data_IF_371352517011
#
_entry.id   IF_371352517011
#
_cell.length_a   1.000
_cell.length_b   1.000
_cell.length_c   1.000
_cell.angle_alpha   90.00
_cell.angle_beta   90.00
_cell.angle_gamma   90.00
#
_symmetry.space_group_name_H-M   'P 1'
#
loop_
_entity.id
_entity.type
_entity.pdbx_description
1 polymer ?
#
# COMPACT_ATOMS: atom_id res chain seq x y z
N UNK A 1 -4.42 -20.67 19.26
CA UNK A 1 -4.89 -20.68 18.19
C UNK A 1 -4.90 -19.23 18.02
N UNK A 2 -5.23 -18.31 16.78
CA UNK A 2 -5.63 -17.19 16.63
C UNK A 2 -6.72 -16.53 17.62
N UNK A 3 -6.04 -15.51 18.19
CA UNK A 3 -6.88 -14.86 19.08
C UNK A 3 -7.01 -13.20 19.05
N UNK A 4 -8.01 -12.41 19.56
CA UNK A 4 -8.48 -10.94 19.64
C UNK A 4 -8.60 -10.58 21.00
N UNK A 5 -7.80 -9.87 21.45
CA UNK A 5 -8.59 -8.89 22.74
C UNK A 5 -9.23 -7.54 22.48
N UNK A 6 -10.30 -7.77 22.68
CA UNK A 6 -11.89 -6.98 22.80
C UNK A 6 -12.10 -6.31 24.07
N UNK A 7 -12.75 -5.94 23.76
CA UNK A 7 -13.39 -4.69 24.90
C UNK A 7 -14.22 -5.62 26.14
N UNK A 8 -13.75 -5.43 27.39
CA UNK A 8 -14.33 -6.51 28.12
C UNK A 8 -15.99 -5.55 28.24
N UNK A 9 -17.12 -6.73 28.15
CA UNK A 9 -18.34 -6.40 28.31
C UNK A 9 -19.16 -5.63 28.88
N UNK A 10 -18.65 -5.01 29.93
CA UNK A 10 -18.95 -3.83 30.85
C UNK A 10 -18.27 -2.48 30.31
N UNK A 11 -17.55 -2.30 29.42
CA UNK A 11 -17.33 -1.25 28.74
C UNK A 11 -18.23 -0.89 27.92
N UNK A 12 -18.77 -2.05 27.44
CA UNK A 12 -20.46 -2.03 26.09
C UNK A 12 -21.60 -1.37 26.32
N UNK A 13 -21.15 -1.28 27.92
CA UNK A 13 -22.40 -0.84 28.47
C UNK A 13 -22.55 0.18 29.73
N UNK A 14 -21.05 0.67 28.96
CA UNK A 14 -20.09 2.15 29.70
C UNK A 14 -19.67 2.14 30.57
N UNK A 15 -19.57 0.97 31.46
CA UNK A 15 -18.76 0.77 32.83
C UNK A 15 -17.40 0.85 32.20
N UNK A 16 -16.47 1.75 32.67
CA UNK A 16 -15.29 2.08 32.35
C UNK A 16 -14.54 1.77 33.51
N UNK A 17 -15.01 1.26 34.66
CA UNK A 17 -14.17 1.06 36.52
C UNK A 17 -12.81 -0.25 35.62
N UNK A 18 -13.19 -0.95 35.31
CA UNK A 18 -12.01 -1.37 34.62
C UNK A 18 -10.58 -1.04 34.08
N UNK A 19 -10.78 0.18 33.58
CA UNK A 19 -9.97 0.72 33.29
C UNK A 19 -8.67 1.83 34.38
N UNK A 20 -9.45 1.56 35.84
CA UNK A 20 -8.77 1.59 37.08
C UNK A 20 -7.46 0.95 37.16
N UNK A 21 -6.43 1.65 37.23
CA UNK A 21 -5.28 1.31 37.72
C UNK A 21 -4.64 1.72 39.11
N UNK A 22 -3.28 0.87 39.86
CA UNK A 22 -3.04 1.56 40.91
C UNK A 22 -2.37 2.82 41.06
N UNK A 23 -2.49 3.97 42.10
CA UNK A 23 -1.93 4.86 41.84
C UNK A 23 -2.74 5.84 40.79
N UNK A 24 -1.95 7.29 41.38
CA UNK A 24 -2.88 8.36 40.48
C UNK A 24 -2.06 9.14 39.85
N UNK A 25 -2.76 10.20 38.70
CA UNK A 25 -1.92 10.89 37.84
C UNK A 25 -1.51 11.44 37.99
N UNK A 26 -0.26 11.39 38.25
CA UNK A 26 0.93 13.21 38.52
C UNK A 26 1.00 13.92 37.56
N UNK A 27 1.29 15.38 37.85
CA UNK A 27 1.82 16.49 37.45
C UNK A 27 2.95 15.63 36.38
N UNK A 28 3.93 17.10 35.73
CA UNK A 28 4.79 17.12 34.90
C UNK A 28 6.27 16.91 36.41
N UNK A 29 5.72 17.58 37.59
CA UNK A 29 6.52 17.89 38.59
C UNK A 29 6.12 16.29 39.82
N UNK A 30 5.65 15.77 39.14
CA UNK A 30 5.21 14.64 39.94
C UNK A 30 4.32 14.46 41.08
N UNK A 31 3.80 16.19 41.19
CA UNK A 31 2.79 16.39 42.29
C UNK A 31 1.44 15.33 42.09
N UNK A 32 1.07 14.60 42.95
CA UNK A 32 -0.41 13.93 42.87
C UNK A 32 -1.74 14.92 42.56
N UNK A 33 -2.31 14.89 41.60
CA UNK A 33 -3.45 15.62 41.21
C UNK A 33 -5.11 15.03 42.14
N UNK A 34 -4.81 13.72 42.50
CA UNK A 34 -6.09 13.17 43.37
C UNK A 34 -6.82 12.69 42.50
N UNK A 35 -6.49 12.30 41.14
CA UNK A 35 -7.21 11.46 40.11
C UNK A 35 -6.47 9.95 39.95
N UNK A 36 -7.60 8.78 40.06
CA UNK A 36 -6.57 7.84 39.79
C UNK A 36 -6.71 7.54 37.93
N UNK A 37 -5.00 6.97 38.12
CA UNK A 37 -5.02 5.78 36.63
C UNK A 37 -5.76 5.82 35.65
N UNK A 38 -6.66 5.89 34.79
CA UNK A 38 -7.46 5.33 33.68
C UNK A 38 -9.56 6.18 34.52
N UNK A 39 -8.87 7.18 35.24
CA UNK A 39 -10.35 8.06 35.52
C UNK A 39 -10.88 9.14 33.91
N UNK A 40 -12.17 8.16 34.16
CA UNK A 40 -12.94 8.96 32.72
C UNK A 40 -13.54 10.20 32.81
N UNK A 41 -13.64 11.68 32.63
CA UNK A 41 -14.12 12.64 32.70
C UNK A 41 -14.77 12.95 31.79
N UNK A 42 -16.05 14.33 32.27
CA UNK A 42 -17.38 14.61 31.55
C UNK A 42 -16.58 15.33 30.90
N UNK A 43 -17.01 15.44 29.26
CA UNK A 43 -16.43 16.40 27.93
C UNK A 43 -16.48 18.02 28.84
N UNK A 44 -15.78 18.46 27.88
CA UNK A 44 -15.87 19.98 28.63
C UNK A 44 -15.34 20.10 29.70
N UNK A 45 -14.50 19.14 30.64
CA UNK A 45 -14.20 19.46 31.67
C UNK A 45 -12.75 19.40 32.16
N UNK A 46 -12.08 18.04 31.18
CA UNK A 46 -10.69 18.15 31.14
C UNK A 46 -9.90 19.52 31.15
N UNK A 47 -8.98 19.37 32.32
CA UNK A 47 -7.58 20.49 32.33
C UNK A 47 -6.82 19.73 32.09
N UNK A 48 -5.88 21.03 31.49
CA UNK A 48 -4.45 19.77 31.07
C UNK A 48 -3.26 21.17 31.73
N UNK A 49 -1.95 20.15 32.13
CA UNK A 49 -1.02 21.59 32.17
C UNK A 49 -0.57 21.53 30.64
N UNK A 50 0.94 22.54 30.56
CA UNK A 50 1.00 22.68 28.83
C UNK A 50 1.41 21.32 27.94
N UNK A 51 2.13 20.31 29.11
CA UNK A 51 2.78 19.06 28.73
C UNK A 51 1.72 18.01 27.87
N UNK A 52 0.10 18.53 28.18
CA UNK A 52 -1.25 17.35 28.16
C UNK A 52 -1.36 16.87 28.94
N UNK A 53 -0.79 16.31 30.00
CA UNK A 53 -1.58 15.53 31.40
C UNK A 53 -2.63 16.28 31.78
N UNK A 54 -3.71 15.60 31.98
CA UNK A 54 -5.01 15.73 33.28
C UNK A 54 -4.05 16.00 34.47
N UNK A 55 -4.36 17.35 34.62
CA UNK A 55 -4.38 18.04 36.33
C UNK A 55 -5.69 18.08 36.91
N UNK A 56 -7.02 18.26 35.98
CA UNK A 56 -8.39 18.60 36.69
C UNK A 56 -9.00 18.11 35.47
N UNK A 57 -10.61 18.00 36.66
CA UNK A 57 -11.48 17.80 35.63
C UNK A 57 -12.48 17.34 36.51
N UNK A 58 -14.30 17.44 35.73
CA UNK A 58 -15.11 16.55 36.61
C UNK A 58 -15.04 15.01 36.09
N UNK A 59 -15.27 14.00 37.23
CA UNK A 59 -14.81 13.03 37.04
C UNK A 59 -16.45 12.23 36.53
N UNK A 60 -16.94 11.29 35.93
CA UNK A 60 -17.93 10.52 35.43
C UNK A 60 -17.82 9.72 36.83
N UNK A 61 -18.88 9.45 37.81
CA UNK A 61 -19.45 9.15 38.87
C UNK A 61 -19.01 7.48 38.92
N UNK A 62 -18.36 6.75 39.62
CA UNK A 62 -18.19 5.49 39.37
C UNK A 62 -17.34 5.13 37.81
N UNK A 63 -16.68 6.09 37.45
CA UNK A 63 -16.32 5.96 36.14
C UNK A 63 -17.41 5.66 34.68
N UNK A 64 -18.12 5.56 35.32
CA UNK A 64 -19.57 5.28 34.42
C UNK A 64 -20.05 6.18 33.35
N UNK A 65 -20.35 6.06 31.76
CA UNK A 65 -20.45 7.20 30.79
C UNK A 65 -22.12 7.16 30.89
N UNK A 66 -23.20 7.67 31.31
CA UNK A 66 -24.66 7.14 31.25
C UNK A 66 -24.74 7.00 29.83
N UNK A 67 -26.05 6.36 29.49
CA UNK A 67 -26.47 6.01 28.10
C UNK A 67 -27.09 7.16 27.66
N UNK A 68 -27.42 8.27 28.75
CA UNK A 68 -28.34 9.61 28.03
C UNK A 68 -27.33 10.52 27.95
N UNK A 69 -26.22 10.25 27.91
CA UNK A 69 -24.79 11.45 27.09
C UNK A 69 -24.64 10.44 26.09
N UNK A 70 -24.51 9.19 25.73
CA UNK A 70 -23.94 8.36 24.05
C UNK A 70 -24.61 9.16 22.94
N UNK A 71 -23.62 9.80 22.17
CA UNK A 71 -24.07 9.93 20.57
C UNK A 71 -24.78 9.14 20.27
N UNK A 72 -25.84 9.49 19.30
CA UNK A 72 -26.62 8.57 18.08
C UNK A 72 -26.13 7.94 17.81
N UNK A 73 -24.92 7.88 17.30
CA UNK A 73 -24.25 6.33 16.15
C UNK A 73 -23.58 5.56 17.28
N UNK A 74 -23.47 5.79 19.15
CA UNK A 74 -22.72 4.81 19.86
C UNK A 74 -23.34 3.30 19.70
N UNK A 75 -24.64 3.15 19.45
CA UNK A 75 -25.28 1.96 19.96
C UNK A 75 -24.49 0.68 18.25
N UNK A 76 -24.09 1.82 16.82
CA UNK A 76 -23.77 1.23 15.68
C UNK A 76 -22.45 0.87 16.07
N UNK A 77 -21.01 1.51 16.38
CA UNK A 77 -20.03 1.47 16.67
C UNK A 77 -19.88 0.06 17.55
N UNK A 78 -21.12 0.09 18.44
CA UNK A 78 -21.07 -1.18 19.86
C UNK A 78 -21.30 -2.20 19.20
N UNK A 79 -22.53 -2.09 17.92
CA UNK A 79 -22.34 -3.22 17.12
C UNK A 79 -21.68 -3.82 16.40
N UNK A 80 -20.62 -3.00 15.70
CA UNK A 80 -19.35 -3.45 15.34
C UNK A 80 -18.45 -4.32 16.37
N UNK A 81 -18.03 -3.26 17.53
CA UNK A 81 -17.40 -4.17 18.48
C UNK A 81 -17.89 -5.58 18.86
N UNK A 82 -19.65 -5.94 18.72
CA UNK A 82 -20.08 -6.83 19.15
C UNK A 82 -20.16 -8.09 18.23
N UNK A 83 -19.73 -7.79 17.40
CA UNK A 83 -20.15 -8.87 16.27
C UNK A 83 -18.89 -9.36 16.44
N UNK A 84 -17.95 -9.44 17.12
CA UNK A 84 -16.71 -10.52 17.45
C UNK A 84 -17.77 -11.44 18.38
N UNK A 85 -17.22 -13.14 18.33
CA UNK A 85 -17.84 -13.94 18.94
C UNK A 85 -17.06 -13.81 21.15
N UNK A 86 -18.27 -13.53 21.39
CA UNK A 86 -17.93 -12.61 22.97
C UNK A 86 -18.12 -14.18 23.64
N UNK A 87 -18.74 -15.34 23.09
CA UNK A 87 -19.09 -16.72 23.95
C UNK A 87 -17.36 -17.39 23.57
N UNK A 88 -17.41 -18.02 24.75
CA UNK A 88 -16.20 -18.43 24.97
C UNK A 88 -14.78 -17.60 25.74
N UNK A 89 -15.43 -16.37 25.57
CA UNK A 89 -14.25 -14.99 25.72
C UNK A 89 -13.71 -16.09 27.01
N UNK A 90 -12.33 -15.33 27.32
CA UNK A 90 -11.52 -15.63 28.54
C UNK A 90 -10.78 -14.09 28.78
N UNK A 91 -10.85 -13.83 30.32
CA UNK A 91 -9.71 -13.02 30.63
C UNK A 91 -8.42 -12.16 29.76
N UNK A 92 -8.24 -11.27 29.50
CA UNK A 92 -6.51 -10.84 28.86
C UNK A 92 -6.25 -10.81 30.31
N UNK A 93 -4.66 -11.94 30.32
CA UNK A 93 -3.64 -11.42 31.16
C UNK A 93 -3.32 -9.96 31.65
N UNK A 94 -3.50 -9.38 32.49
CA UNK A 94 -2.93 -8.13 32.96
C UNK A 94 -3.94 -7.00 32.38
N UNK A 95 -4.85 -7.10 31.51
CA UNK A 95 -5.57 -6.34 31.04
C UNK A 95 -7.36 -6.19 31.42
N UNK A 96 -7.49 -6.09 32.07
CA UNK A 96 -8.70 -6.05 32.98
C UNK A 96 -9.83 -5.38 32.36
N UNK A 97 -9.94 -4.50 31.38
CA UNK A 97 -10.70 -4.00 30.30
C UNK A 97 -10.66 -4.99 28.80
N UNK A 98 -10.00 -5.56 28.94
CA UNK A 98 -10.39 -6.44 27.71
C UNK A 98 -10.41 -7.99 28.23
N UNK A 99 -11.47 -8.81 27.20
CA UNK A 99 -11.38 -10.07 27.31
C UNK A 99 -10.96 -10.90 25.39
N UNK A 100 -10.38 -12.36 25.64
CA UNK A 100 -9.47 -12.91 24.69
C UNK A 100 -11.10 -13.62 24.12
N UNK A 101 -11.05 -13.26 22.77
CA UNK A 101 -12.14 -14.30 22.09
C UNK A 101 -10.97 -14.87 20.75
N UNK A 102 -11.01 -16.43 20.76
CA UNK A 102 -10.09 -17.49 20.04
C UNK A 102 -11.40 -17.09 18.54
N UNK A 103 -10.21 -16.61 17.31
CA UNK A 103 -10.81 -17.03 16.58
C UNK A 103 -10.18 -17.86 15.36
N UNK A 104 -10.84 -18.19 14.25
CA UNK A 104 -10.36 -18.77 12.94
C UNK A 104 -10.35 -18.59 11.95
N UNK A 105 -9.57 -17.13 11.26
CA UNK A 105 -9.34 -17.11 9.92
C UNK A 105 -9.66 -18.08 8.73
N UNK A 106 -10.56 -17.18 8.00
CA UNK A 106 -10.30 -18.24 6.87
C UNK A 106 -9.61 -17.43 5.67
N UNK A 107 -8.88 -18.51 5.18
CA UNK A 107 -7.97 -18.40 4.27
C UNK A 107 -8.67 -19.65 2.73
N UNK A 108 -8.85 -18.72 1.86
CA UNK A 108 -8.69 -19.94 0.74
C UNK A 108 -8.44 -19.41 -0.59
N UNK A 109 -7.44 -20.13 -1.00
CA UNK A 109 -6.26 -19.95 -2.04
C UNK A 109 -6.68 -20.58 -3.49
N UNK A 110 -7.32 -20.58 -4.48
CA UNK A 110 -7.33 -21.23 -5.62
C UNK A 110 -6.62 -20.57 -7.10
N UNK A 111 -5.48 -21.61 -7.50
CA UNK A 111 -4.60 -21.45 -8.32
C UNK A 111 -4.99 -22.16 -9.85
N UNK A 112 -4.92 -21.14 -10.70
CA UNK A 112 -5.39 -22.52 -11.78
C UNK A 112 -4.04 -22.25 -12.69
N UNK A 113 -3.11 -22.61 -13.54
CA UNK A 113 -2.17 -23.09 -14.18
C UNK A 113 -2.53 -23.14 -15.20
N UNK A 114 -2.47 -22.62 -16.70
CA UNK A 114 -2.61 -22.96 -17.97
C UNK A 114 -1.48 -22.76 -18.36
N UNK A 115 -1.02 -23.50 -20.18
CA UNK A 115 0.40 -23.68 -20.55
C UNK A 115 -0.10 -23.79 -22.04
N UNK A 116 0.26 -23.54 -22.92
CA UNK A 116 0.30 -24.07 -24.33
C UNK A 116 1.33 -23.60 -25.14
N UNK A 117 1.97 -24.89 -25.56
CA UNK A 117 3.07 -24.24 -26.41
C UNK A 117 3.06 -24.99 -27.61
N UNK A 118 3.59 -23.99 -29.15
CA UNK A 118 3.27 -24.76 -30.85
C UNK A 118 4.70 -24.37 -31.03
N UNK A 119 5.37 -25.26 -31.52
CA UNK A 119 6.82 -25.16 -32.22
C UNK A 119 6.19 -25.57 -33.54
N UNK A 120 7.15 -24.70 -34.81
CA UNK A 120 7.16 -25.04 -35.87
C UNK A 120 8.63 -24.47 -36.73
N UNK A 121 8.92 -25.75 -37.74
CA UNK A 121 9.86 -25.72 -37.72
C UNK A 121 9.72 -24.93 -39.61
N UNK A 122 9.64 -23.70 -39.25
CA UNK A 122 9.66 -23.01 -40.69
C UNK A 122 10.62 -23.51 -42.14
N UNK A 123 11.92 -23.50 -41.65
CA UNK A 123 12.80 -24.73 -42.75
C UNK A 123 13.88 -25.16 -41.78
N UNK A 124 15.01 -25.69 -41.89
CA UNK A 124 16.39 -26.34 -41.49
C UNK A 124 17.11 -25.46 -40.81
N UNK A 125 16.83 -24.13 -41.06
CA UNK A 125 17.52 -23.05 -40.62
C UNK A 125 16.45 -22.14 -39.81
N UNK A 126 15.72 -22.16 -39.96
CA UNK A 126 14.75 -21.54 -39.04
C UNK A 126 13.59 -21.77 -37.85
N UNK A 127 13.54 -21.94 -36.75
CA UNK A 127 12.44 -22.65 -36.06
C UNK A 127 11.44 -21.43 -35.29
N UNK A 128 10.45 -21.19 -34.97
CA UNK A 128 9.21 -20.72 -34.43
C UNK A 128 8.95 -21.66 -33.19
N UNK A 129 8.58 -20.88 -32.23
CA UNK A 129 7.70 -21.13 -31.25
C UNK A 129 6.91 -20.41 -30.49
N UNK A 130 5.71 -20.17 -30.22
CA UNK A 130 4.98 -19.83 -29.27
C UNK A 130 4.36 -20.25 -28.13
N UNK A 131 4.63 -19.50 -27.19
CA UNK A 131 4.42 -19.92 -25.99
C UNK A 131 3.06 -19.14 -24.89
N UNK A 132 1.91 -19.65 -24.22
CA UNK A 132 1.34 -19.02 -23.97
C UNK A 132 1.22 -19.49 -22.40
N UNK A 133 1.06 -18.69 -21.53
CA UNK A 133 0.80 -19.20 -19.86
C UNK A 133 0.04 -18.08 -18.94
N UNK A 134 -0.99 -18.98 -18.48
CA UNK A 134 -2.28 -17.99 -17.85
C UNK A 134 -1.68 -18.83 -16.40
N UNK A 135 -1.67 -18.06 -15.53
CA UNK A 135 -1.94 -18.10 -13.56
C UNK A 135 -2.17 -17.45 -13.16
N UNK A 136 -3.92 -17.71 -13.16
CA UNK A 136 -5.01 -17.09 -12.95
C UNK A 136 -5.15 -17.49 -11.11
N UNK A 137 -4.90 -16.64 -10.33
CA UNK A 137 -4.95 -16.80 -8.80
C UNK A 137 -6.12 -15.95 -8.01
N UNK A 138 -6.81 -16.56 -7.44
CA UNK A 138 -8.24 -16.22 -6.63
C UNK A 138 -7.65 -16.63 -5.70
N UNK A 139 -7.59 -15.22 -3.80
CA UNK A 139 -7.69 -15.91 -3.18
C UNK A 139 -8.62 -15.36 -1.82
N UNK A 140 -9.47 -15.76 -1.14
CA UNK A 140 -10.52 -15.42 0.15
C UNK A 140 -9.61 -15.02 1.11
N UNK A 141 -10.19 -13.40 1.92
CA UNK A 141 -9.70 -13.82 3.56
C UNK A 141 -11.18 -13.36 4.34
N UNK A 142 -11.03 -14.31 5.12
CA UNK A 142 -11.68 -13.63 6.30
C UNK A 142 -11.81 -12.25 7.18
N UNK A 143 -10.37 -11.74 7.30
CA UNK A 143 -10.11 -11.04 7.74
C UNK A 143 -9.73 -9.35 6.97
N UNK A 144 -9.68 -9.58 5.29
CA UNK A 144 -9.39 -8.58 4.10
C UNK A 144 -8.11 -9.28 3.70
N UNK A 145 -8.47 -8.63 2.49
CA UNK A 145 -6.45 -8.29 2.00
C UNK A 145 -5.83 -7.25 2.33
N UNK A 146 -4.81 -7.82 2.16
CA UNK A 146 -3.68 -7.03 3.38
C UNK A 146 -4.36 -5.94 4.61
N UNK A 147 -5.33 -6.40 5.00
CA UNK A 147 -5.90 -5.39 6.19
C UNK A 147 -5.69 -6.23 7.51
N UNK A 148 -6.16 -5.46 8.83
CA UNK A 148 -5.59 -6.07 9.46
C UNK A 148 -6.78 -5.48 10.59
N UNK A 149 -8.33 -6.10 10.14
CA UNK A 149 -9.14 -6.78 10.58
C UNK A 149 -8.91 -7.75 11.96
N UNK A 150 -9.07 -7.21 13.16
CA UNK A 150 -9.24 -7.72 14.32
C UNK A 150 -10.01 -9.13 14.39
N UNK A 151 -11.23 -9.24 13.60
CA UNK A 151 -11.59 -10.51 13.28
C UNK A 151 -12.28 -10.49 12.23
N UNK A 152 -12.96 -11.20 11.58
CA UNK A 152 -13.92 -11.50 10.37
C UNK A 152 -15.31 -10.81 9.99
N UNK A 153 -15.04 -9.65 10.18
CA UNK A 153 -16.31 -8.49 10.10
C UNK A 153 -16.01 -7.94 9.06
N UNK A 154 -15.36 -8.42 7.86
CA UNK A 154 -15.01 -7.62 6.57
C UNK A 154 -14.20 -8.85 5.01
N UNK A 155 -14.86 -9.93 5.29
CA UNK A 155 -14.67 -10.90 4.20
C UNK A 155 -14.11 -10.15 2.98
N UNK A 156 -12.79 -10.81 2.47
CA UNK A 156 -12.65 -10.49 1.13
C UNK A 156 -11.93 -10.64 -0.07
N UNK A 157 -11.95 -10.71 -1.39
CA UNK A 157 -11.39 -11.34 -2.53
C UNK A 157 -10.34 -10.85 -2.71
N UNK A 158 -8.88 -11.13 -3.83
CA UNK A 158 -8.38 -10.93 -4.45
C UNK A 158 -8.22 -11.48 -5.65
N UNK A 159 -8.74 -11.03 -6.53
CA UNK A 159 -8.46 -11.67 -8.11
C UNK A 159 -7.57 -11.18 -8.86
N UNK A 160 -5.96 -12.01 -9.27
CA UNK A 160 -5.23 -12.15 -9.91
C UNK A 160 -5.05 -12.72 -11.41
N UNK A 161 -5.87 -12.54 -12.42
CA UNK A 161 -5.77 -12.83 -13.20
C UNK A 161 -4.61 -12.11 -14.10
N UNK A 162 -3.13 -13.56 -14.42
CA UNK A 162 -1.82 -12.81 -15.25
C UNK A 162 -2.07 -13.68 -16.31
N UNK A 163 -1.14 -13.15 -17.27
CA UNK A 163 -1.06 -14.55 -18.67
C UNK A 163 0.14 -13.69 -19.23
N UNK A 164 1.29 -14.74 -19.60
CA UNK A 164 2.17 -14.51 -20.58
C UNK A 164 1.90 -15.12 -21.80
N UNK A 165 2.73 -14.01 -22.67
CA UNK A 165 2.32 -14.54 -24.26
C UNK A 165 3.98 -14.35 -25.12
N UNK A 166 4.59 -15.68 -25.63
CA UNK A 166 5.93 -14.98 -26.06
C UNK A 166 5.94 -15.61 -27.49
N UNK A 167 6.35 -15.11 -28.31
CA UNK A 167 7.05 -15.27 -29.49
C UNK A 167 8.56 -15.07 -30.02
N UNK A 168 8.45 -16.35 -30.23
CA UNK A 168 10.25 -17.16 -30.88
C UNK A 168 10.60 -17.36 -31.54
N UNK A 169 11.52 -16.51 -32.65
CA UNK A 169 12.22 -17.25 -33.95
C UNK A 169 13.80 -17.00 -33.88
N UNK A 170 14.17 -18.29 -33.98
CA UNK A 170 15.36 -18.31 -34.22
C UNK A 170 15.81 -18.97 -35.24
N UNK A 171 17.07 -18.35 -35.86
CA UNK A 171 17.34 -17.95 -37.34
C UNK A 171 18.95 -18.58 -37.68
N UNK A 172 19.11 -19.42 -38.19
CA UNK A 172 20.92 -20.43 -38.02
C UNK A 172 20.85 -19.28 -39.40
N UNK A 173 21.20 -18.02 -39.60
CA UNK A 173 21.79 -17.60 -40.75
C UNK A 173 23.10 -18.20 -41.29
N UNK A 174 24.18 -18.72 -41.13
CA UNK A 174 25.41 -19.44 -41.11
C UNK A 174 25.84 -19.99 -40.37
N UNK A 175 26.72 -21.46 -40.66
CA UNK A 175 27.03 -22.00 -39.77
C UNK A 175 27.64 -21.30 -38.40
N UNK A 176 28.34 -19.96 -38.94
CA UNK A 176 28.71 -19.05 -37.75
C UNK A 176 28.00 -17.82 -37.23
N UNK A 177 26.66 -18.26 -37.58
CA UNK A 177 25.64 -16.73 -37.45
C UNK A 177 24.82 -17.91 -37.17
N UNK A 178 23.94 -16.83 -35.60
CA UNK A 178 22.64 -16.90 -35.52
C UNK A 178 21.91 -15.85 -35.15
N UNK A 179 20.49 -15.86 -35.17
CA UNK A 179 19.63 -14.75 -34.47
C UNK A 179 18.40 -15.85 -33.83
N UNK A 180 17.80 -14.47 -32.73
CA UNK A 180 17.23 -14.90 -31.43
C UNK A 180 16.74 -13.86 -31.29
N UNK A 181 14.97 -14.07 -32.07
CA UNK A 181 14.03 -12.42 -31.78
C UNK A 181 13.02 -13.16 -30.93
N UNK A 182 12.37 -12.13 -29.92
CA UNK A 182 11.13 -12.25 -28.66
C UNK A 182 10.77 -11.15 -29.10
N UNK A 183 9.26 -11.86 -29.27
CA UNK A 183 8.34 -11.06 -28.36
C UNK A 183 7.95 -11.08 -27.42
N UNK A 184 7.66 -10.53 -26.45
CA UNK A 184 6.54 -11.08 -25.09
C UNK A 184 5.61 -9.59 -24.75
N UNK A 185 4.29 -10.49 -24.36
CA UNK A 185 3.20 -9.62 -24.02
C UNK A 185 3.38 -10.09 -23.17
N UNK A 186 3.10 -9.62 -21.56
CA UNK A 186 2.32 -10.03 -20.01
C UNK A 186 1.60 -8.97 -19.67
N UNK A 187 0.08 -9.16 -18.99
CA UNK A 187 -0.58 -8.74 -18.27
C UNK A 187 -1.11 -9.50 -17.40
N UNK A 188 -1.06 -8.34 -15.95
CA UNK A 188 -1.66 -9.18 -15.32
C UNK A 188 -2.43 -7.89 -14.48
N UNK A 189 -3.31 -8.31 -13.82
CA UNK A 189 -4.84 -7.51 -13.49
C UNK A 189 -4.77 -7.78 -11.60
N UNK A 190 -5.01 -7.50 -10.79
CA UNK A 190 -5.74 -7.33 -9.35
C UNK A 190 -6.58 -6.68 -9.25
N UNK A 191 -7.81 -7.42 -8.57
CA UNK A 191 -8.76 -6.60 -8.14
C UNK A 191 -9.45 -7.35 -6.75
N UNK A 192 -9.30 -6.34 -5.71
CA UNK A 192 -9.78 -6.85 -4.33
C UNK A 192 -11.12 -5.81 -4.23
N UNK A 193 -11.86 -7.08 -3.27
CA UNK A 193 -13.17 -6.56 -3.33
C UNK A 193 -13.56 -6.95 -1.94
N UNK A 194 -14.92 -6.89 -1.66
CA UNK A 194 -15.75 -7.79 -0.88
C UNK A 194 -16.33 -8.83 -1.20
N UNK A 195 -16.09 -9.97 0.14
CA UNK A 195 -16.81 -11.41 -1.08
C UNK A 195 -18.33 -11.69 -1.29
N UNK A 196 -18.58 -11.86 -2.21
CA UNK A 196 -19.84 -11.89 -3.08
C UNK A 196 -20.69 -12.37 -1.87
N UNK A 197 -20.72 -13.44 -0.88
CA UNK A 197 -21.57 -14.10 0.08
C UNK A 197 -21.26 -13.45 1.02
N UNK A 198 -20.46 -12.53 1.32
CA UNK A 198 -20.16 -11.79 2.69
C UNK A 198 -21.50 -11.02 3.01
N UNK A 199 -21.94 -11.25 4.50
CA UNK A 199 -22.88 -10.70 4.99
C UNK A 199 -22.73 -9.43 5.18
N UNK A 200 -23.61 -8.76 4.70
CA UNK A 200 -23.66 -7.00 4.64
C UNK A 200 -24.01 -6.61 6.32
N UNK A 201 -24.67 -7.37 6.83
CA UNK A 201 -24.91 -7.22 8.24
C UNK A 201 -23.42 -6.93 9.36
N UNK A 202 -22.70 -7.54 8.93
CA UNK A 202 -21.57 -7.16 9.76
C UNK A 202 -21.05 -5.78 9.15
N UNK A 203 -21.25 -5.18 8.03
CA UNK A 203 -19.84 -4.40 7.73
C UNK A 203 -20.76 -3.28 6.68
N UNK A 204 -21.88 -3.35 6.33
CA UNK A 204 -22.64 -2.35 5.83
C UNK A 204 -23.10 -1.39 7.14
N UNK A 205 -22.85 0.41 7.04
CA UNK A 205 -23.11 0.91 8.14
C UNK A 205 -24.62 1.35 8.20
N UNK A 206 -25.42 1.23 6.89
CA UNK A 206 -26.69 1.55 7.33
C UNK A 206 -27.37 -0.04 8.20
N UNK A 207 -27.08 -0.99 7.93
CA UNK A 207 -27.45 -2.63 8.39
C UNK A 207 -27.03 -2.17 9.72
N UNK A 208 -25.66 -1.61 10.13
CA UNK A 208 -25.09 -1.42 11.60
C UNK A 208 -25.97 -0.16 12.17
N UNK A 209 -26.67 0.20 11.24
CA UNK A 209 -27.86 1.86 11.86
C UNK A 209 -26.81 3.09 12.23
N UNK A 210 -25.48 3.10 11.21
CA UNK A 210 -24.85 4.67 11.36
C UNK A 210 -26.05 5.39 10.59
N UNK A 211 -25.88 6.87 11.28
CA UNK A 211 -27.01 7.96 10.81
C UNK A 211 -25.89 9.43 10.12
N UNK A 212 -25.04 9.06 10.47
CA UNK A 212 -24.25 10.59 9.96
C UNK A 212 -24.22 10.70 8.34
N UNK A 213 -23.62 11.69 7.99
CA UNK A 213 -23.83 11.99 6.23
C UNK A 213 -22.33 11.94 5.77
N UNK A 214 -21.90 11.37 4.91
CA UNK A 214 -20.56 10.85 4.32
C UNK A 214 -20.36 12.30 3.80
N UNK A 215 -18.93 12.55 3.99
CA UNK A 215 -18.28 14.11 3.07
C UNK A 215 -18.16 13.44 1.30
N UNK A 216 -18.55 12.15 1.12
CA UNK A 216 -18.19 11.88 -0.09
C UNK A 216 -18.58 10.35 -0.32
N UNK A 217 -20.38 10.46 -0.22
CA UNK A 217 -20.53 9.04 -0.65
C UNK A 217 -20.59 8.36 -1.54
N UNK A 218 -20.23 9.23 -3.14
CA UNK A 218 -19.68 8.28 -4.33
C UNK A 218 -18.10 7.66 -4.18
N UNK A 219 -17.95 8.08 -2.77
CA UNK A 219 -16.50 7.53 -2.35
C UNK A 219 -16.40 5.60 -1.91
N UNK A 220 -17.56 5.35 -1.20
CA UNK A 220 -17.93 4.93 -0.06
C UNK A 220 -18.67 3.53 -1.02
N UNK A 221 -18.09 2.90 -1.83
CA UNK A 221 -18.70 1.93 -2.94
C UNK A 221 -19.96 0.86 -2.43
N UNK A 222 -19.50 0.41 -0.94
CA UNK A 222 -19.86 -0.99 -0.49
C UNK A 222 -20.93 0.05 0.44
N UNK A 223 -20.57 0.80 0.86
CA UNK A 223 -21.42 1.49 2.23
C UNK A 223 -21.30 0.73 3.36
N UNK A 224 -19.50 0.56 3.27
CA UNK A 224 -19.04 0.26 4.73
C UNK A 224 -18.50 1.28 5.63
N UNK A 225 -18.80 0.57 6.88
CA UNK A 225 -18.70 1.46 8.18
C UNK A 225 -17.64 1.79 8.69
N UNK A 226 -17.21 2.89 8.92
CA UNK A 226 -16.28 4.06 9.30
C UNK A 226 -14.74 3.42 9.79
N UNK A 227 -13.98 3.73 9.67
CA UNK A 227 -12.76 3.39 10.13
C UNK A 227 -12.82 4.36 11.56
N UNK A 228 -12.58 3.43 12.43
CA UNK A 228 -12.41 3.92 13.73
C UNK A 228 -11.55 3.14 14.86
N UNK A 229 -10.95 3.82 15.94
CA UNK A 229 -10.10 3.17 17.13
C UNK A 229 -11.35 3.49 17.85
N UNK A 230 -10.86 2.58 19.02
CA UNK A 230 -11.58 3.23 20.50
C UNK A 230 -10.61 2.56 21.61
N UNK A 231 -9.24 2.79 21.35
CA UNK A 231 -8.05 2.55 22.48
C UNK A 231 -7.91 1.27 23.35
N UNK A 232 -9.10 0.16 23.39
CA UNK A 232 -8.77 -0.63 23.80
C UNK A 232 -8.72 -1.68 23.25
N UNK A 233 -7.91 -2.76 23.37
CA UNK A 233 -7.81 -3.84 23.04
C UNK A 233 -7.20 -4.18 21.35
N UNK A 234 -7.78 -4.62 20.51
CA UNK A 234 -7.23 -4.61 19.16
C UNK A 234 -8.09 -3.54 18.08
N UNK A 235 -8.71 -2.77 18.97
CA UNK A 235 -10.29 -2.20 18.09
C UNK A 235 -9.42 -1.13 17.51
N UNK A 236 -9.46 -1.31 16.28
CA UNK A 236 -8.88 -0.88 14.52
C UNK A 236 -9.43 -1.08 13.32
N UNK A 237 -10.41 -0.51 12.95
CA UNK A 237 -11.07 -1.21 12.07
C UNK A 237 -11.49 0.45 10.87
N UNK A 238 -11.73 -0.20 9.35
CA UNK A 238 -12.14 -1.53 9.12
C UNK A 238 -10.55 -1.61 8.09
N UNK A 239 -10.82 -2.82 7.59
CA UNK A 239 -9.37 -3.13 6.51
C UNK A 239 -8.99 -2.15 5.35
N UNK A 240 -8.84 -2.64 4.70
CA UNK A 240 -8.39 -2.15 3.17
C UNK A 240 -9.37 -2.02 2.18
N UNK A 241 -9.31 -0.68 1.28
CA UNK A 241 -10.36 -0.66 0.38
C UNK A 241 -11.09 -1.67 -0.10
N UNK A 242 -12.50 -1.05 -0.99
CA UNK A 242 -12.97 -2.20 -1.63
C UNK A 242 -13.02 -1.77 -3.41
N UNK A 243 -12.79 -2.85 -3.97
CA UNK A 243 -13.33 -2.72 -5.49
C UNK A 243 -11.85 -2.05 -5.88
N UNK A 244 -10.95 -2.12 -5.12
CA UNK A 244 -9.45 -1.64 -5.46
C UNK A 244 -8.82 -2.28 -6.97
N UNK A 245 -8.43 -2.30 -7.77
CA UNK A 245 -7.79 -2.27 -9.10
C UNK A 245 -6.49 -1.44 -9.14
N UNK A 246 -5.46 -2.70 -9.80
CA UNK A 246 -4.39 -2.75 -10.16
C UNK A 246 -4.36 -3.35 -11.71
N UNK A 247 -3.48 -2.54 -12.41
CA UNK A 247 -3.26 -3.43 -14.29
C UNK A 247 -2.04 -2.82 -14.66
N UNK A 248 -1.51 -4.16 -15.19
CA UNK A 248 0.05 -3.61 -15.36
C UNK A 248 0.08 -4.43 -16.82
N UNK A 249 0.77 -3.94 -17.87
CA UNK A 249 0.89 -4.57 -19.40
C UNK A 249 1.80 -3.99 -19.59
N UNK A 250 2.95 -5.27 -19.99
CA UNK A 250 4.38 -5.49 -20.72
C UNK A 250 4.14 -5.34 -22.13
N UNK A 251 4.80 -4.91 -22.97
CA UNK A 251 4.97 -5.57 -23.94
C UNK A 251 6.80 -5.41 -23.73
N UNK A 252 7.40 -6.64 -24.45
CA UNK A 252 8.70 -6.74 -24.64
C UNK A 252 9.69 -7.11 -26.17
N UNK A 253 10.61 -6.43 -26.85
CA UNK A 253 10.89 -6.86 -28.14
C UNK A 253 12.69 -7.09 -27.55
N UNK A 254 12.96 -8.18 -27.89
CA UNK A 254 14.68 -8.45 -27.60
C UNK A 254 14.97 -9.54 -29.23
N UNK A 255 16.18 -8.84 -29.17
CA UNK A 255 16.54 -9.61 -30.83
C UNK A 255 18.02 -9.98 -30.57
N UNK A 256 18.64 -10.93 -30.50
CA UNK A 256 19.96 -11.34 -30.21
C UNK A 256 20.55 -11.83 -31.71
N UNK A 257 21.94 -11.64 -31.51
CA UNK A 257 23.11 -11.91 -32.93
C UNK A 257 24.17 -12.56 -31.93
N UNK A 258 24.46 -13.67 -32.33
CA UNK A 258 25.85 -14.39 -32.57
C UNK A 258 26.59 -14.70 -33.93
N UNK A 259 27.56 -14.54 -33.89
CA UNK A 259 28.46 -14.53 -34.53
C UNK A 259 30.29 -15.38 -33.91
N UNK A 260 29.91 -16.35 -34.22
CA UNK A 260 31.50 -17.17 -34.18
C UNK A 260 32.61 -16.89 -35.27
N UNK A 261 33.74 -16.36 -34.76
CA UNK A 261 34.50 -15.78 -35.92
C UNK A 261 36.40 -16.19 -35.00
N UNK A 262 36.76 -17.26 -35.61
CA UNK A 262 37.77 -17.92 -35.10
C UNK A 262 37.95 -18.18 -33.50
N UNK A 263 38.36 -17.43 -32.67
CA UNK A 263 38.79 -17.91 -31.59
C UNK A 263 37.52 -16.96 -30.46
N UNK A 264 37.01 -15.82 -31.63
CA UNK A 264 35.61 -15.07 -30.64
C UNK A 264 34.36 -15.62 -30.85
N UNK A 265 33.64 -15.23 -29.77
CA UNK A 265 32.34 -15.45 -29.97
C UNK A 265 31.33 -14.21 -29.74
N UNK A 266 31.19 -13.44 -30.98
CA UNK A 266 30.59 -12.27 -30.94
C UNK A 266 29.33 -12.05 -30.57
N UNK A 267 28.46 -11.47 -29.32
CA UNK A 267 27.52 -11.13 -29.26
C UNK A 267 26.80 -9.74 -29.53
N UNK A 268 25.84 -9.64 -30.47
CA UNK A 268 24.80 -8.04 -30.20
C UNK A 268 23.61 -8.46 -30.16
N UNK A 269 23.24 -7.13 -29.65
CA UNK A 269 21.43 -7.16 -29.15
C UNK A 269 21.15 -6.27 -28.95
N UNK A 270 19.83 -5.98 -29.14
CA UNK A 270 18.58 -4.99 -28.91
C UNK A 270 17.75 -5.31 -27.99
N UNK A 271 16.86 -4.89 -26.66
CA UNK A 271 15.65 -4.59 -26.07
C UNK A 271 15.21 -3.63 -26.15
N UNK A 272 13.76 -3.70 -26.11
CA UNK A 272 12.80 -2.64 -26.25
C UNK A 272 11.93 -3.30 -25.17
N UNK A 273 11.38 -2.10 -24.22
CA UNK A 273 10.22 -2.64 -23.32
C UNK A 273 9.16 -1.55 -22.88
N UNK A 274 7.93 -2.08 -23.18
CA UNK A 274 6.98 -0.60 -22.30
C UNK A 274 6.18 -1.15 -21.52
N UNK A 275 5.89 -0.57 -20.58
CA UNK A 275 4.60 -0.64 -19.45
C UNK A 275 3.86 0.25 -19.54
N UNK A 276 2.22 0.15 -19.70
CA UNK A 276 1.16 0.21 -19.56
C UNK A 276 0.61 0.02 -18.30
N UNK A 277 0.51 0.39 -16.74
CA UNK A 277 0.28 0.14 -15.79
C UNK A 277 -0.74 1.03 -15.00
N UNK A 278 -1.65 0.52 -14.32
CA UNK A 278 -2.36 1.38 -13.65
C UNK A 278 -3.11 1.17 -12.74
N UNK A 279 -3.31 2.14 -11.55
CA UNK A 279 -3.78 1.49 -10.32
C UNK A 279 -4.55 2.54 -9.41
N UNK A 280 -5.57 2.23 -8.74
CA UNK A 280 -6.12 3.15 -7.94
C UNK A 280 -5.70 3.20 -6.53
N UNK A 281 -5.63 4.39 -5.87
CA UNK A 281 -4.80 4.01 -4.38
C UNK A 281 -5.51 3.64 -3.35
N UNK A 282 -4.42 3.01 -2.83
CA UNK A 282 -4.71 2.31 -1.42
C UNK A 282 -5.49 3.11 -0.12
N UNK A 283 -6.19 4.23 -0.43
CA UNK A 283 -6.71 5.25 0.63
C UNK A 283 -8.27 4.39 1.60
N UNK A 284 -8.31 4.82 2.75
CA UNK A 284 -9.91 4.98 2.67
C UNK A 284 -10.83 5.37 2.09
N UNK A 285 -11.89 4.63 1.70
CA UNK A 285 -12.79 5.04 0.96
C UNK A 285 -14.05 5.51 2.02
N UNK A 286 -14.20 4.81 2.90
CA UNK A 286 -15.05 5.58 4.21
C UNK A 286 -14.46 6.68 5.05
N UNK A 287 -15.24 6.93 5.86
CA UNK A 287 -14.81 7.90 7.18
C UNK A 287 -13.67 7.54 7.90
N UNK A 288 -12.89 8.35 8.34
CA UNK A 288 -12.20 7.92 9.26
C UNK A 288 -12.75 8.34 10.64
N UNK A 289 -12.62 8.07 11.79
CA UNK A 289 -13.02 8.50 13.25
C UNK A 289 -12.15 8.60 13.79
N UNK A 290 -11.33 9.39 14.40
CA UNK A 290 -9.94 9.14 15.50
C UNK A 290 -10.77 9.84 16.74
N UNK A 291 -10.96 8.65 18.00
CA UNK A 291 -11.79 9.15 19.25
C UNK A 291 -10.42 9.17 20.39
N UNK A 292 -9.37 9.35 19.71
CA UNK A 292 -7.66 9.23 20.30
C UNK A 292 -7.92 10.72 21.35
N UNK A 293 -7.70 10.57 22.95
CA UNK A 293 -7.23 11.54 23.59
C UNK A 293 -6.61 12.55 22.64
N UNK A 294 -6.97 13.89 23.07
CA UNK A 294 -6.47 14.64 22.54
C UNK A 294 -6.57 15.77 23.72
N UNK A 295 -5.55 17.05 23.52
CA UNK A 295 -5.17 18.46 23.85
C UNK A 295 -6.68 19.70 22.97
N UNK A 296 -6.34 19.21 22.23
CA UNK A 296 -6.63 19.81 20.43
C UNK A 296 -8.13 19.34 20.66
N UNK A 297 -8.92 18.31 21.59
CA UNK A 297 -10.36 18.12 21.53
C UNK A 297 -10.67 18.60 22.50
N UNK A 298 -11.52 20.00 22.47
CA UNK A 298 -11.92 20.59 23.66
C UNK A 298 -13.33 19.74 24.78
N UNK A 299 -13.51 18.44 23.82
CA UNK A 299 -14.54 17.65 24.09
C UNK A 299 -14.34 16.58 24.92
N UNK A 300 -12.53 16.04 25.00
CA UNK A 300 -12.28 14.65 25.53
C UNK A 300 -12.34 14.70 26.94
N UNK A 301 -12.75 13.43 27.04
CA UNK A 301 -12.76 12.91 28.32
C UNK A 301 -11.87 12.11 29.06
N UNK A 302 -10.75 12.57 28.07
CA UNK A 302 -9.18 11.75 28.90
C UNK A 302 -9.51 10.24 28.03
N UNK A 303 -10.28 9.86 27.53
CA UNK A 303 -10.55 8.50 27.38
C UNK A 303 -11.18 8.32 25.87
N UNK A 304 -10.49 7.21 25.32
CA UNK A 304 -10.77 7.24 23.97
C UNK A 304 -11.77 6.28 23.63
N UNK A 305 -12.39 5.29 24.64
CA UNK A 305 -13.48 4.78 24.59
C UNK A 305 -14.77 5.43 24.77
N UNK A 306 -14.79 6.23 25.63
CA UNK A 306 -15.54 6.72 26.60
C UNK A 306 -15.44 8.34 25.25
N UNK A 307 -14.81 9.01 24.41
CA UNK A 307 -14.72 9.46 23.53
C UNK A 307 -16.01 9.14 22.46
N UNK A 308 -15.71 7.72 22.23
CA UNK A 308 -16.23 7.03 21.08
C UNK A 308 -17.69 7.20 21.35
N UNK A 309 -18.19 6.59 22.51
CA UNK A 309 -19.19 6.55 23.40
C UNK A 309 -20.05 8.08 23.38
N UNK A 310 -19.57 9.17 23.74
CA UNK A 310 -19.91 10.17 23.31
C UNK A 310 -19.83 11.20 22.34
N UNK A 311 -19.48 10.15 20.99
CA UNK A 311 -18.84 10.63 20.11
C UNK A 311 -17.88 12.36 19.89
N UNK A 312 -17.06 12.11 20.65
CA UNK A 312 -16.40 13.28 20.42
C UNK A 312 -14.95 12.95 20.18
N UNK A 313 -15.25 12.82 18.73
CA UNK A 313 -13.64 12.34 18.09
C UNK A 313 -12.86 14.04 17.50
N UNK A 314 -11.57 13.34 18.16
CA UNK A 314 -10.62 14.49 17.18
C UNK A 314 -10.52 14.88 16.20
N UNK A 315 -10.44 13.90 14.72
CA UNK A 315 -10.60 14.48 13.82
C UNK A 315 -11.74 13.06 12.98
N UNK A 316 -11.86 13.29 11.75
CA UNK A 316 -12.76 12.79 10.81
C UNK A 316 -12.13 13.26 9.16
N UNK A 317 -11.81 11.88 8.43
CA UNK A 317 -11.59 12.30 7.31
C UNK A 317 -12.42 10.91 6.38
N UNK A 318 -12.01 11.58 5.30
CA UNK A 318 -12.92 10.66 4.33
C UNK A 318 -12.10 11.23 2.95
N UNK A 319 -11.77 10.54 1.72
CA UNK A 319 -11.19 10.79 0.85
C UNK A 319 -12.04 11.17 -0.45
N UNK A 320 -12.27 11.92 -1.21
CA UNK A 320 -13.00 12.73 -1.90
C UNK A 320 -13.68 11.87 -3.21
N UNK A 321 -13.30 10.55 -3.18
CA UNK A 321 -13.64 10.03 -4.84
C UNK A 321 -12.07 8.73 -4.78
N UNK A 322 -12.51 7.94 -6.14
CA UNK A 322 -11.55 7.17 -6.40
C UNK A 322 -11.28 7.20 -7.60
N UNK A 323 -9.73 7.60 -7.24
CA UNK A 323 -9.17 8.00 -8.48
C UNK A 323 -8.35 6.95 -9.13
N UNK A 324 -8.03 6.47 -10.48
CA UNK A 324 -7.68 5.50 -11.03
C UNK A 324 -6.53 6.09 -11.79
N UNK A 325 -4.68 6.48 -11.42
CA UNK A 325 -3.62 6.63 -11.63
C UNK A 325 -3.70 6.01 -12.77
N UNK A 326 -2.83 6.42 -14.13
CA UNK A 326 -2.68 5.57 -15.17
C UNK A 326 -0.97 5.64 -15.43
N UNK A 327 -0.12 4.85 -15.36
CA UNK A 327 1.20 5.21 -15.28
C UNK A 327 2.24 4.43 -16.85
N UNK A 328 2.72 4.95 -17.22
CA UNK A 328 3.57 4.70 -18.52
C UNK A 328 5.26 4.89 -18.42
N UNK A 329 6.31 3.69 -19.04
CA UNK A 329 7.60 4.23 -19.32
C UNK A 329 7.60 2.95 -20.21
N UNK A 330 8.92 3.19 -20.49
CA UNK A 330 10.04 2.54 -21.68
C UNK A 330 11.32 2.45 -21.68
N UNK A 331 11.83 1.68 -22.08
CA UNK A 331 13.45 1.78 -21.96
C UNK A 331 13.81 0.86 -23.46
N UNK A 332 15.08 1.65 -23.85
CA UNK A 332 15.56 1.21 -24.90
C UNK A 332 16.62 0.53 -24.60
N UNK A 333 17.46 -0.34 -24.76
CA UNK A 333 18.58 -0.93 -24.47
C UNK A 333 19.66 -1.77 -25.51
N UNK A 334 20.77 -1.14 -26.27
CA UNK A 334 21.66 -2.14 -26.98
C UNK A 334 22.76 -2.64 -26.27
N UNK A 335 23.53 -4.08 -26.80
CA UNK A 335 24.61 -4.15 -26.22
C UNK A 335 25.45 -5.02 -27.37
N UNK A 336 26.84 -4.54 -27.36
CA UNK A 336 28.24 -5.49 -27.92
C UNK A 336 28.61 -6.16 -26.76
N UNK A 337 29.06 -7.99 -26.96
CA UNK A 337 29.98 -8.33 -26.38
C UNK A 337 30.94 -9.54 -26.90
N UNK A 338 32.26 -9.46 -26.49
CA UNK A 338 32.93 -10.25 -26.84
C UNK A 338 33.57 -11.78 -26.05
N UNK A 339 33.53 -13.07 -26.16
CA UNK A 339 34.43 -14.14 -25.49
C UNK A 339 34.89 -14.25 -26.48
N UNK A 340 36.55 -14.04 -25.73
CA UNK A 340 37.38 -14.35 -26.45
C UNK A 340 38.07 -15.33 -25.55
N UNK A 341 38.60 -16.53 -26.63
CA UNK A 341 39.25 -17.50 -26.41
C UNK A 341 40.58 -17.09 -26.78
N UNK A 342 41.75 -16.55 -25.98
CA UNK A 342 42.82 -16.04 -25.86
C UNK A 342 43.87 -17.42 -26.19
N UNK A 343 44.07 -18.22 -25.44
CA UNK A 343 44.35 -19.39 -25.83
C UNK A 343 43.38 -20.77 -24.77
N UNK A 344 44.29 -22.05 -24.94
CA UNK A 344 43.15 -23.17 -24.08
C UNK A 344 43.09 -22.69 -22.50
N UNK A 345 43.91 -21.91 -22.00
CA UNK A 345 43.69 -21.68 -20.82
C UNK A 345 43.24 -20.38 -19.91
N UNK A 346 42.80 -19.21 -20.79
CA UNK A 346 42.61 -17.95 -20.61
C UNK A 346 41.32 -17.78 -21.99
N UNK A 347 40.43 -17.32 -20.99
CA UNK A 347 38.81 -16.35 -22.17
C UNK A 347 38.89 -15.62 -21.64
N UNK A 348 38.64 -14.34 -22.21
CA UNK A 348 38.40 -12.91 -21.60
C UNK A 348 36.83 -12.89 -22.45
N UNK A 349 36.36 -11.63 -21.28
CA UNK A 349 34.65 -11.40 -21.97
C UNK A 349 34.53 -9.99 -21.66
N UNK A 350 33.93 -9.47 -22.59
CA UNK A 350 34.45 -8.22 -22.62
C UNK A 350 32.87 -7.37 -23.33
N UNK A 351 32.12 -6.44 -23.02
CA UNK A 351 31.41 -5.74 -23.81
C UNK A 351 30.96 -4.41 -23.20
N UNK A 352 29.88 -3.52 -23.81
CA UNK A 352 29.54 -2.36 -22.98
C UNK A 352 27.51 -2.83 -24.20
N UNK A 353 27.07 -2.36 -23.23
CA UNK A 353 25.61 -1.94 -22.81
C UNK A 353 25.40 -0.61 -22.57
N UNK A 354 24.78 -0.17 -23.53
CA UNK A 354 24.07 1.12 -23.12
C UNK A 354 22.63 1.30 -22.92
N UNK A 355 21.94 1.60 -22.02
CA UNK A 355 20.95 1.86 -21.32
C UNK A 355 20.13 2.83 -21.35
N UNK A 356 18.77 3.42 -22.23
CA UNK A 356 18.08 4.56 -22.26
C UNK A 356 16.79 3.82 -21.19
N UNK A 357 17.15 4.16 -20.06
CA UNK A 357 15.71 3.81 -19.15
C UNK A 357 14.73 5.29 -18.57
N UNK A 358 13.84 5.27 -19.50
CA UNK A 358 12.97 6.32 -19.34
C UNK A 358 12.24 6.12 -18.40
N UNK A 359 12.02 7.60 -17.79
CA UNK A 359 11.38 7.61 -16.51
C UNK A 359 9.72 7.19 -16.50
N UNK A 360 9.10 6.77 -15.11
CA UNK A 360 7.62 6.23 -15.59
C UNK A 360 7.13 7.88 -14.88
N UNK A 361 6.17 8.20 -16.21
CA UNK A 361 4.85 9.17 -16.12
C UNK A 361 3.68 8.65 -15.96
N UNK A 362 2.62 9.81 -15.72
CA UNK A 362 1.46 9.85 -15.62
C UNK A 362 0.34 10.05 -17.12
N UNK A 363 -0.19 9.34 -17.35
CA UNK A 363 -0.83 9.79 -18.32
C UNK A 363 -2.36 9.87 -18.21
N UNK A 364 -3.37 10.49 -18.65
CA UNK A 364 -4.92 10.64 -19.00
C UNK A 364 -5.04 11.77 -17.76
N UNK A 365 -6.40 11.50 -17.07
CA UNK A 365 -6.88 12.73 -16.47
C UNK A 365 -6.26 13.23 -15.45
N UNK A 366 -5.60 11.88 -14.35
CA UNK A 366 -5.01 12.22 -13.37
C UNK A 366 -3.58 11.82 -12.92
N UNK A 367 -3.04 13.11 -13.18
CA UNK A 367 -1.27 13.77 -13.59
C UNK A 367 -0.57 13.78 -12.38
N UNK A 368 0.91 13.60 -12.47
CA UNK A 368 1.40 13.80 -10.82
C UNK A 368 2.01 15.31 -11.03
N UNK A 369 1.70 15.57 -9.35
CA UNK A 369 2.04 17.01 -9.26
C UNK A 369 3.40 17.09 -7.98
N UNK A 370 3.82 18.03 -8.19
CA UNK A 370 5.20 17.79 -7.38
C UNK A 370 4.99 19.58 -6.84
N UNK A 371 5.92 19.85 -5.18
CA UNK A 371 5.83 20.86 -4.87
C UNK A 371 7.03 21.31 -5.41
N UNK A 372 7.19 23.10 -5.90
CA UNK A 372 8.29 23.47 -6.18
C UNK A 372 8.51 24.66 -5.50
N UNK A 373 9.33 24.46 -4.02
CA UNK A 373 9.05 25.64 -2.91
C UNK A 373 9.29 27.02 -3.92
N UNK A 374 10.03 27.52 -4.92
CA UNK A 374 10.14 28.56 -5.87
C UNK A 374 9.12 28.97 -6.28
N UNK A 375 8.10 28.51 -6.42
CA UNK A 375 6.83 28.63 -7.24
C UNK A 375 5.29 28.59 -5.73
N UNK A 376 5.95 28.85 -4.82
CA UNK A 376 5.40 28.82 -3.74
C UNK A 376 5.01 30.94 -3.61
N UNK A 377 3.98 31.06 -3.23
CA UNK A 377 3.58 32.91 -3.07
C UNK A 377 3.32 32.93 -1.61
N UNK A 378 3.87 33.11 -0.77
CA UNK A 378 3.74 33.89 0.20
C UNK A 378 2.11 34.27 0.34
N UNK A 379 1.93 34.96 -0.14
CA UNK A 379 0.20 35.81 -0.18
C UNK A 379 -0.66 34.84 -0.55
N UNK A 380 -0.14 33.73 -1.31
CA UNK A 380 -1.31 32.79 -0.98
C UNK A 380 -1.51 31.62 -0.70
N UNK A 381 -0.74 31.92 0.66
CA UNK A 381 -0.68 30.53 1.74
C UNK A 381 -2.14 29.92 1.73
N UNK A 382 -2.02 29.29 1.78
CA UNK A 382 -3.40 28.35 2.54
C UNK A 382 -3.41 28.54 3.95
N UNK A 383 -4.73 29.39 4.80
CA UNK A 383 -4.85 29.49 6.05
C UNK A 383 -5.53 28.39 6.75
N UNK A 384 -4.86 28.09 8.08
CA UNK A 384 -5.25 27.16 9.06
C UNK A 384 -6.17 27.33 10.08
N UNK A 385 -6.91 26.64 9.98
CA UNK A 385 -8.17 27.78 11.62
C UNK A 385 -7.46 27.21 12.97
N UNK A 386 -7.08 28.38 13.52
CA UNK A 386 -6.08 27.76 14.78
C UNK A 386 -7.11 28.36 16.17
N UNK A 387 -8.48 27.87 15.72
CA UNK A 387 -9.48 28.43 17.13
C UNK A 387 -9.77 27.11 17.40
N UNK A 388 -9.85 26.94 18.96
CA UNK A 388 -10.17 25.51 19.63
C UNK A 388 -11.41 25.31 19.40
N UNK A 389 -11.64 24.22 18.79
CA UNK A 389 -12.45 24.01 18.30
C UNK A 389 -12.32 22.40 17.72
N UNK A 390 -13.35 21.68 16.43
CA UNK A 390 -13.92 20.77 15.72
C UNK A 390 -12.91 20.99 14.51
N UNK A 391 -12.39 22.38 13.99
CA UNK A 391 -11.74 22.47 13.06
C UNK A 391 -10.69 23.28 13.33
N UNK A 392 -10.47 23.02 14.59
CA UNK A 392 -9.00 23.13 14.87
C UNK A 392 -7.77 22.11 13.77
N UNK A 393 -6.93 22.91 12.99
CA UNK A 393 -5.99 22.30 12.08
C UNK A 393 -6.49 21.86 10.86
N UNK A 394 -8.04 22.32 10.52
CA UNK A 394 -8.38 22.39 9.35
C UNK A 394 -7.82 23.20 8.51
N UNK A 395 -7.75 23.04 6.71
CA UNK A 395 -7.58 24.43 5.87
C UNK A 395 -8.85 24.92 6.15
N UNK A 396 -8.85 27.02 6.34
CA UNK A 396 -9.68 27.61 5.98
C UNK A 396 -10.45 27.87 4.81
N UNK A 397 -11.94 27.39 4.76
CA UNK A 397 -12.67 27.37 3.48
C UNK A 397 -11.97 28.96 2.13
N UNK A 398 -11.69 29.02 1.26
CA UNK A 398 -11.28 29.64 0.47
C UNK A 398 -10.25 30.87 1.09
N UNK A 399 -9.72 29.88 2.00
CA UNK A 399 -8.74 31.34 2.49
C UNK A 399 -7.16 30.85 1.53
N UNK A 400 -6.89 31.92 0.67
CA UNK A 400 -5.31 31.03 0.19
C UNK A 400 -5.49 30.02 -0.94
N UNK A 401 -4.65 29.26 -1.54
CA UNK A 401 -4.30 28.30 -2.27
C UNK A 401 -3.88 27.03 -1.46
N UNK A 402 -4.37 26.21 -2.13
CA UNK A 402 -4.14 24.79 -1.12
C UNK A 402 -3.15 23.85 -2.25
N UNK A 403 -3.25 24.01 -3.37
CA UNK A 403 -2.30 23.97 -4.36
C UNK A 403 -1.16 24.60 -4.50
N UNK A 404 -0.97 26.06 -3.59
CA UNK A 404 0.04 26.90 -4.12
C UNK A 404 1.99 26.29 -3.96
N UNK A 405 2.22 26.86 -4.77
CA UNK A 405 3.93 25.80 -5.36
C UNK A 405 3.60 24.20 -6.03
N UNK A 406 2.43 23.97 -5.89
CA UNK A 406 2.46 22.73 -7.25
C UNK A 406 2.34 22.94 -8.82
N UNK A 407 3.41 21.76 -9.33
CA UNK A 407 3.72 21.62 -10.24
C UNK A 407 3.47 20.54 -10.86
N UNK A 408 2.64 20.64 -12.05
CA UNK A 408 1.87 18.97 -12.68
C UNK A 408 3.11 18.98 -13.42
N UNK A 409 3.39 17.95 -13.61
CA UNK A 409 4.40 17.17 -14.72
C UNK A 409 3.66 17.42 -16.15
N UNK A 410 4.69 18.09 -17.24
CA UNK A 410 4.61 17.78 -18.36
C UNK A 410 3.70 19.88 -19.13
N UNK A 411 3.59 20.51 -17.81
CA UNK A 411 3.21 21.63 -18.14
C UNK A 411 4.21 22.46 -18.54
N UNK A 412 3.67 23.47 -19.36
CA UNK A 412 4.65 24.20 -20.77
C UNK A 412 6.11 24.80 -20.28
N UNK A 413 5.82 25.40 -18.67
CA UNK A 413 7.58 25.70 -17.69
C UNK A 413 7.33 25.11 -16.60
N UNK A 414 6.60 23.63 -16.18
CA UNK A 414 6.79 22.64 -15.79
C UNK A 414 7.78 21.40 -15.28
N UNK A 415 7.45 21.33 -14.64
CA UNK A 415 8.19 19.51 -14.44
C UNK A 415 8.45 18.48 -15.79
N UNK A 416 9.62 17.94 -16.15
CA UNK A 416 9.40 17.08 -17.28
C UNK A 416 8.86 15.98 -17.22
N UNK A 417 7.72 15.33 -18.06
CA UNK A 417 6.77 14.27 -18.11
C UNK A 417 8.12 12.96 -16.81
N UNK A 418 7.53 12.33 -15.82
CA UNK A 418 8.07 11.61 -14.41
C UNK A 418 8.92 12.57 -13.96
N UNK A 419 8.58 13.33 -14.06
CA UNK A 419 9.62 14.57 -12.89
C UNK A 419 11.51 14.40 -12.72
N UNK A 420 11.72 13.95 -14.21
CA UNK A 420 12.97 13.59 -14.45
C UNK A 420 13.54 13.79 -15.77
N UNK A 421 14.87 14.13 -15.83
CA UNK A 421 15.28 14.53 -17.25
C UNK A 421 15.92 13.39 -17.71
N UNK A 422 15.43 13.00 -18.74
CA UNK A 422 15.86 11.60 -19.47
C UNK A 422 17.80 11.61 -19.98
N UNK A 423 18.17 10.44 -19.09
CA UNK A 423 19.58 9.86 -19.37
C UNK A 423 19.57 9.02 -20.52
N UNK A 424 20.18 9.77 -21.54
CA UNK A 424 20.90 8.64 -22.10
C UNK A 424 22.41 8.53 -22.61
N UNK A 425 22.93 8.50 -21.30
CA UNK A 425 24.66 8.25 -21.13
C UNK A 425 24.46 7.16 -20.39
N UNK A 426 23.77 6.35 -19.84
CA UNK A 426 24.21 5.53 -19.06
C UNK A 426 24.62 4.07 -20.02
N UNK A 427 26.33 4.16 -19.91
CA UNK A 427 26.95 3.41 -20.29
C UNK A 427 27.47 2.22 -19.34
N UNK A 428 26.86 0.78 -19.50
CA UNK A 428 27.55 0.10 -18.91
C UNK A 428 28.65 -1.14 -19.24
N UNK A 429 29.45 -0.73 -19.54
CA UNK A 429 30.70 -1.22 -19.36
C UNK A 429 30.68 -3.06 -18.68
N UNK A 430 31.06 -4.24 -18.92
CA UNK A 430 31.32 -5.39 -18.51
C UNK A 430 32.69 -6.11 -18.61
N UNK A 431 33.25 -6.49 -17.53
CA UNK A 431 34.71 -6.80 -18.29
C UNK A 431 34.79 -8.12 -17.06
N UNK A 432 35.05 -9.46 -17.96
CA UNK A 432 35.46 -10.48 -17.18
C UNK A 432 36.59 -11.63 -17.70
N UNK A 433 37.36 -12.29 -17.16
CA UNK A 433 37.83 -13.78 -17.21
C UNK A 433 37.77 -14.52 -16.76
N UNK A 434 38.23 -16.17 -17.51
CA UNK A 434 37.97 -17.60 -16.91
C UNK A 434 39.56 -17.98 -16.87
N UNK A 435 40.37 -18.10 -15.49
CA UNK A 435 41.78 -18.68 -15.65
C UNK A 435 41.77 -20.32 -16.01
N UNK A 436 42.50 -21.40 -16.42
CA UNK A 436 42.87 -22.47 -16.00
C UNK A 436 44.11 -22.23 -15.58
N UNK A 437 44.80 -22.06 -14.39
CA UNK A 437 46.12 -21.70 -14.05
C UNK A 437 47.16 -22.83 -14.26
N UNK A 438 46.37 -24.40 -14.07
CA UNK A 438 47.31 -25.21 -14.45
C UNK A 438 47.30 -25.92 -16.08
N UNK A 439 46.39 -25.44 -16.74
CA UNK A 439 45.83 -26.28 -18.03
C UNK A 439 45.59 -27.77 -17.82
N UNK A 440 45.00 -28.15 -17.32
CA UNK A 440 44.57 -30.04 -16.91
C UNK A 440 42.89 -29.82 -16.75
N UNK A 441 42.23 -27.94 -16.78
CA UNK A 441 40.64 -28.32 -16.57
C UNK A 441 39.72 -28.57 -15.30
N UNK A 442 41.06 -28.84 -14.24
CA UNK A 442 40.98 -29.29 -12.75
C UNK A 442 40.55 -28.07 -11.78
N UNK A 443 41.40 -26.61 -12.55
CA UNK A 443 41.37 -25.45 -11.62
C UNK A 443 40.81 -24.56 -12.55
N UNK A 444 39.98 -23.46 -11.92
CA UNK A 444 39.28 -22.46 -12.84
C UNK A 444 39.10 -21.34 -11.78
N UNK A 445 39.83 -20.42 -11.98
CA UNK A 445 40.10 -19.15 -11.32
C UNK A 445 38.57 -18.24 -12.53
N UNK A 446 37.87 -17.57 -11.55
CA UNK A 446 37.24 -16.89 -12.43
C UNK A 446 36.66 -15.34 -12.00
N UNK A 447 36.90 -13.68 -12.54
CA UNK A 447 37.29 -13.07 -12.00
C UNK A 447 36.00 -12.11 -12.93
N UNK A 448 35.22 -11.10 -12.82
CA UNK A 448 34.67 -9.89 -13.50
C UNK A 448 33.65 -8.96 -12.58
N UNK A 449 33.22 -8.16 -13.15
CA UNK A 449 32.77 -6.63 -12.72
C UNK A 449 32.28 -6.00 -13.90
N UNK A 450 31.02 -5.33 -13.48
CA UNK A 450 30.35 -4.31 -14.30
C UNK A 450 29.56 -3.38 -13.99
N UNK A 451 28.85 -2.47 -14.90
CA UNK A 451 28.34 -0.79 -14.21
C UNK A 451 26.82 -1.32 -14.48
N UNK A 452 25.57 -1.11 -13.73
CA UNK A 452 24.51 -1.63 -14.07
C UNK A 452 23.57 -0.36 -14.03
N UNK A 453 22.39 -0.01 -14.09
CA UNK A 453 21.65 0.95 -14.00
C UNK A 453 20.32 0.76 -13.85
N UNK A 454 19.46 1.69 -12.73
CA UNK A 454 18.06 1.01 -12.22
C UNK A 454 17.56 2.49 -12.89
N UNK A 455 15.95 2.13 -12.74
CA UNK A 455 15.04 3.47 -12.99
C UNK A 455 14.85 3.93 -12.02
N UNK A 456 14.91 5.47 -11.81
CA UNK A 456 15.16 6.07 -10.63
C UNK A 456 13.38 5.88 -9.59
N UNK A 457 12.73 5.57 -10.79
CA UNK A 457 11.21 5.26 -9.98
C UNK A 457 10.69 4.15 -10.65
N UNK A 458 10.33 3.23 -9.76
CA UNK A 458 9.26 1.55 -10.48
C UNK A 458 7.78 1.80 -9.72
N UNK A 459 7.65 2.15 -8.10
CA UNK A 459 7.02 2.17 -7.46
C UNK A 459 6.43 4.02 -7.16
N UNK A 460 5.59 4.45 -8.41
CA UNK A 460 5.21 5.66 -7.80
C UNK A 460 3.72 6.35 -6.77
N UNK A 461 3.49 5.46 -6.27
CA UNK A 461 2.36 5.37 -5.51
C UNK A 461 2.01 4.02 -4.38
N UNK A 462 3.17 3.61 -3.75
CA UNK A 462 2.86 3.39 -2.00
C UNK A 462 2.69 4.83 -1.69
N UNK A 463 1.42 5.69 -0.95
CA UNK A 463 0.82 6.38 -0.38
C UNK A 463 -0.50 6.27 0.26
#
# INVERSE_FOLDING_TARGET
GTFVDLPHPDLLNGDLSRLYRTGNILTAQGVDTGFRIGQVFQPGSVVREAGGRIIGGQPYPGNIVPRTQWARNTPAFLRVLQGANYAGTVPTPNVPETVRSFFQDTYQFNKEGKVARVDYTISDRANFFFRWADDANHEEQGLGIFASTPYPVFPQFRRKPGSSWSYNLVNVISPSTTNEFIFSYNRLTQLVDVQEDADKALYDRTSLGFTFPEFFPEANLRSRFPRFNCGVGSCNYPGFAAGWLSEAKQFTWTDNLTKNIGKHTLKFGGFFNMNLNGQQPSWVDAMTFNFGDSADNPLSTGNTFANMLNGNYTSVTQTNGRFYGSFRFFGIEGYAQDSWRVNRKLTLEYGLRWAYMGPTYTYGKFLQNYFDPRRYDPAQAAQIDLNRGLTLGTIVPNAGNPFNGMVEEGAANGLPKGGVKHRWNNFGPRVGFAWDPFGDGKTAIRGGGGVFYERIRQNANNF
#
